data_IF_152589373897
#
_entry.id   IF_152589373897
#
_cell.length_a   1.000
_cell.length_b   1.000
_cell.length_c   1.000
_cell.angle_alpha   90.00
_cell.angle_beta   90.00
_cell.angle_gamma   90.00
#
_symmetry.space_group_name_H-M   'P 1'
#
loop_
_entity.id
_entity.type
_entity.pdbx_description
1 polymer ?
#
# COMPACT_ATOMS: atom_id res chain seq x y z
N UNK A 1 4.33 13.52 -27.98
CA UNK A 1 3.78 12.55 -27.20
C UNK A 1 4.28 12.69 -25.68
N UNK A 2 4.01 13.49 -25.00
CA UNK A 2 4.63 13.52 -23.93
C UNK A 2 3.97 12.27 -22.60
N UNK A 3 4.16 11.10 -22.58
CA UNK A 3 3.85 10.61 -21.72
C UNK A 3 3.63 10.89 -20.19
N UNK A 4 2.88 11.71 -19.40
CA UNK A 4 2.32 11.50 -18.29
C UNK A 4 3.10 10.34 -17.70
N UNK A 5 4.30 11.08 -16.61
CA UNK A 5 4.74 10.22 -15.48
C UNK A 5 3.34 10.41 -14.78
N UNK A 6 2.74 9.03 -14.35
CA UNK A 6 2.16 8.71 -13.35
C UNK A 6 2.89 8.57 -12.17
N UNK A 7 2.36 9.75 -10.91
CA UNK A 7 3.57 9.05 -10.05
C UNK A 7 2.87 8.48 -8.98
N UNK A 8 3.43 7.31 -8.58
CA UNK A 8 3.40 6.03 -8.18
C UNK A 8 3.39 6.30 -6.52
N UNK A 9 2.19 6.46 -5.25
CA UNK A 9 2.34 6.81 -4.27
C UNK A 9 2.25 5.15 -3.56
N UNK A 10 3.27 4.84 -2.45
CA UNK A 10 2.78 4.21 -1.44
C UNK A 10 1.96 3.87 -0.69
N UNK A 11 0.99 3.26 -0.50
CA UNK A 11 -0.39 3.34 0.57
C UNK A 11 -0.04 3.97 1.79
N UNK A 12 -1.17 4.93 2.21
CA UNK A 12 -0.71 5.97 3.42
C UNK A 12 -1.52 6.76 3.85
N UNK A 13 -1.28 7.02 4.80
CA UNK A 13 -2.10 8.90 5.72
C UNK A 13 -1.77 9.19 6.66
N UNK A 14 -2.71 9.96 7.34
CA UNK A 14 -1.83 10.80 8.80
C UNK A 14 -2.94 9.73 9.81
N UNK A 15 -2.24 9.45 10.96
CA UNK A 15 -2.44 9.11 12.08
C UNK A 15 -3.86 9.60 12.65
N UNK A 16 -4.35 8.75 13.38
CA UNK A 16 -5.64 9.98 13.79
C UNK A 16 -6.21 9.14 14.87
N UNK A 17 -5.80 10.41 16.38
CA UNK A 17 -5.80 9.97 17.62
C UNK A 17 -7.56 9.01 18.15
N UNK A 18 -8.16 9.09 17.23
CA UNK A 18 -9.52 8.51 17.62
C UNK A 18 -9.63 7.26 17.00
N UNK A 19 -9.12 6.86 16.05
CA UNK A 19 -8.89 5.27 15.37
C UNK A 19 -7.84 4.51 15.89
N UNK A 20 -6.43 5.46 15.95
CA UNK A 20 -5.01 4.66 15.67
C UNK A 20 -5.09 5.23 17.45
N UNK A 21 -4.20 4.19 18.19
CA UNK A 21 -3.72 3.96 19.69
C UNK A 21 -2.13 3.94 18.99
N UNK A 22 -1.76 3.57 17.88
CA UNK A 22 -0.25 3.83 17.40
C UNK A 22 -0.33 4.16 16.19
N UNK A 23 1.42 4.15 15.49
CA UNK A 23 1.27 4.48 14.64
C UNK A 23 1.38 3.22 13.55
N UNK A 24 1.94 1.98 14.02
CA UNK A 24 1.47 0.86 13.14
C UNK A 24 -0.07 0.85 13.06
N UNK A 25 -1.15 0.85 13.87
CA UNK A 25 -2.58 1.28 13.75
C UNK A 25 -2.96 1.79 12.52
N UNK A 26 -2.14 3.09 12.42
CA UNK A 26 -2.23 4.11 11.45
C UNK A 26 -1.74 2.92 9.66
N UNK A 27 -0.73 2.23 10.21
CA UNK A 27 -0.09 1.75 9.22
C UNK A 27 -0.99 0.50 8.65
N UNK A 28 -1.59 -0.29 9.06
CA UNK A 28 -2.42 -1.23 8.91
C UNK A 28 -3.92 -0.73 8.72
N UNK A 29 -4.64 0.77 9.16
CA UNK A 29 -6.09 1.29 8.59
C UNK A 29 -5.65 1.55 7.41
N UNK A 30 -4.86 2.16 7.21
CA UNK A 30 -4.44 3.08 5.47
C UNK A 30 -4.31 2.01 4.70
N UNK A 31 -3.62 0.76 4.74
CA UNK A 31 -3.32 -0.59 4.44
C UNK A 31 -4.69 -0.90 3.68
N UNK A 32 -5.45 -1.24 4.90
CA UNK A 32 -7.09 -1.81 4.69
C UNK A 32 -7.82 -0.96 3.47
N UNK A 33 -7.53 0.98 3.88
CA UNK A 33 -8.38 1.33 3.27
C UNK A 33 -8.67 1.44 1.48
N UNK A 34 -7.10 1.93 1.56
CA UNK A 34 -6.67 2.21 0.26
C UNK A 34 -6.63 0.48 -0.87
N UNK A 35 -6.25 -0.50 -0.26
CA UNK A 35 -5.91 -1.60 -1.02
C UNK A 35 -6.55 -2.86 -0.61
N UNK A 36 -7.28 -2.95 0.04
CA UNK A 36 -7.74 -4.26 0.90
C UNK A 36 -7.45 -4.88 1.91
N UNK A 37 -5.77 -4.62 1.88
CA UNK A 37 -4.79 -5.55 2.17
C UNK A 37 -4.83 -5.62 3.97
N UNK A 38 -4.39 -6.95 4.69
CA UNK A 38 -4.45 -6.47 5.75
C UNK A 38 -2.86 -6.64 6.04
N UNK A 39 -2.58 -6.03 7.07
CA UNK A 39 -1.08 -6.00 8.20
C UNK A 39 -0.88 -6.55 8.86
N UNK A 40 -0.06 -8.36 8.74
CA UNK A 40 0.39 -8.71 9.46
C UNK A 40 1.10 -8.31 10.73
N UNK A 41 2.04 -7.86 10.53
CA UNK A 41 3.56 -7.40 10.73
C UNK A 41 4.20 -6.26 10.12
N UNK A 42 4.85 -5.08 10.72
CA UNK A 42 5.50 -4.11 10.58
C UNK A 42 6.80 -5.00 10.42
N UNK A 43 7.56 -4.96 9.48
CA UNK A 43 8.82 -5.57 9.60
C UNK A 43 9.82 -4.68 9.93
N UNK A 44 9.89 -3.26 9.52
CA UNK A 44 11.49 -1.89 9.31
C UNK A 44 10.59 -1.05 8.79
N UNK A 45 10.97 0.52 9.77
CA UNK A 45 11.12 1.37 9.32
C UNK A 45 11.98 1.32 8.24
N UNK A 46 11.69 2.22 6.94
CA UNK A 46 13.43 2.25 6.08
C UNK A 46 13.24 3.84 5.67
N UNK A 47 12.07 4.41 6.01
CA UNK A 47 12.34 5.95 5.92
C UNK A 47 11.60 6.30 6.87
N UNK A 48 11.74 8.00 7.09
CA UNK A 48 11.47 8.78 8.23
C UNK A 48 12.04 10.33 7.65
N UNK A 49 10.87 10.74 7.21
CA UNK A 49 11.16 12.66 6.57
C UNK A 49 10.00 13.12 6.95
N UNK A 50 10.87 14.61 7.95
CA UNK A 50 10.12 15.84 8.07
C UNK A 50 9.60 16.39 7.00
N UNK A 51 9.08 16.96 7.17
CA UNK A 51 8.81 18.17 6.18
C UNK A 51 7.48 19.27 6.59
N UNK A 52 7.83 20.39 6.36
CA UNK A 52 6.42 21.09 6.12
C UNK A 52 5.71 21.77 4.94
N UNK A 53 4.11 21.54 4.80
CA UNK A 53 3.21 21.92 3.42
C UNK A 53 3.05 23.57 3.69
N UNK A 54 2.75 23.88 2.77
CA UNK A 54 1.81 25.46 2.57
C UNK A 54 0.79 25.66 2.74
N UNK A 55 0.12 24.11 3.11
CA UNK A 55 -1.26 24.16 3.73
C UNK A 55 -1.53 24.47 5.52
N UNK A 56 -0.45 23.60 5.98
CA UNK A 56 -0.19 24.34 7.29
C UNK A 56 0.66 24.64 7.93
N UNK A 57 0.88 25.32 7.85
CA UNK A 57 2.07 26.22 7.80
C UNK A 57 2.95 27.02 9.38
N UNK A 58 1.70 25.64 10.19
CA UNK A 58 2.53 26.11 11.73
C UNK A 58 3.28 24.50 12.15
N UNK A 59 2.50 23.43 11.43
CA UNK A 59 2.65 21.81 11.35
C UNK A 59 3.30 21.88 10.83
N UNK A 60 4.50 20.79 11.19
CA UNK A 60 5.61 19.87 10.65
C UNK A 60 5.25 18.81 10.97
N UNK A 61 5.00 18.10 9.46
CA UNK A 61 4.63 16.63 9.56
C UNK A 61 5.77 15.44 9.76
N UNK A 62 5.25 14.76 9.87
CA UNK A 62 6.54 13.42 9.64
C UNK A 62 5.91 12.51 8.92
N UNK A 63 6.62 11.83 8.32
CA UNK A 63 6.44 10.78 7.21
C UNK A 63 6.94 9.75 7.60
N UNK A 64 6.27 8.67 7.53
CA UNK A 64 7.38 7.11 8.32
C UNK A 64 7.21 6.05 7.60
N UNK A 65 7.62 5.75 6.52
CA UNK A 65 7.44 4.16 5.52
C UNK A 65 8.03 3.03 6.15
N UNK A 66 7.46 1.91 5.94
CA UNK A 66 7.40 0.86 6.77
C UNK A 66 7.37 -0.10 5.32
N UNK A 67 8.21 -1.28 5.67
CA UNK A 67 8.17 -2.91 5.21
C UNK A 67 7.28 -4.08 6.05
N UNK A 68 6.03 -4.25 5.34
CA UNK A 68 5.41 -5.00 5.92
C UNK A 68 5.45 -6.35 5.48
N UNK A 69 4.98 -7.53 6.42
CA UNK A 69 4.06 -8.49 5.79
C UNK A 69 2.91 -8.66 5.95
N UNK A 70 2.16 -9.06 4.92
CA UNK A 70 1.01 -8.99 5.08
C UNK A 70 0.37 -10.66 5.38
N UNK A 71 -1.28 -10.26 5.76
CA UNK A 71 -2.08 -11.49 6.46
C UNK A 71 -1.89 -12.29 4.36
N UNK A 72 -1.64 -13.38 4.69
CA UNK A 72 -1.86 -14.24 3.53
C UNK A 72 -3.05 -14.77 3.62
N UNK A 73 -4.01 -14.96 4.86
CA UNK A 73 -5.50 -15.25 5.07
C UNK A 73 -6.48 -14.19 4.77
N UNK A 74 -5.92 -12.93 4.51
CA UNK A 74 -6.75 -11.33 4.18
C UNK A 74 -6.99 -11.76 2.99
N UNK A 75 -7.73 -12.25 2.08
CA UNK A 75 -8.61 -12.00 0.71
C UNK A 75 -9.34 -10.79 0.95
N UNK A 76 -8.88 -9.84 0.03
CA UNK A 76 -10.05 -8.67 0.20
C UNK A 76 -11.08 -9.40 -0.69
N UNK A 77 -12.11 -8.46 -0.62
CA UNK A 77 -12.92 -8.57 -0.99
C UNK A 77 -13.85 -8.03 -2.46
N UNK A 78 -12.78 -7.47 -2.92
CA UNK A 78 -12.73 -7.09 -4.43
C UNK A 78 -12.76 -7.95 -5.46
N UNK A 79 -12.54 -7.45 -6.96
CA UNK A 79 -12.12 -8.24 -8.32
C UNK A 79 -10.59 -8.64 -8.05
N UNK A 80 -10.81 -10.20 -8.59
CA UNK A 80 -9.13 -10.54 -8.34
C UNK A 80 -8.34 -10.45 -10.06
N UNK A 81 -7.59 -9.59 -9.97
CA UNK A 81 -6.96 -8.97 -11.39
C UNK A 81 -6.42 -10.82 -11.40
N UNK A 82 -7.11 -11.18 -12.72
CA UNK A 82 -6.91 -12.70 -12.65
C UNK A 82 -5.34 -12.57 -13.94
N UNK A 83 -5.03 -11.57 -13.95
CA UNK A 83 -4.34 -11.68 -15.41
C UNK A 83 -2.47 -12.37 -15.64
N UNK A 84 -2.05 -12.74 -14.22
CA UNK A 84 -0.34 -13.19 -13.91
C UNK A 84 -0.08 -14.10 -13.62
N UNK A 85 -0.67 -14.87 -12.74
CA UNK A 85 -0.82 -16.15 -12.25
C UNK A 85 -1.33 -17.09 -11.92
N UNK A 86 -1.20 -17.64 -14.01
CA UNK A 86 -1.67 -19.09 -13.87
C UNK A 86 -0.90 -19.84 -14.60
N UNK A 87 0.02 -20.39 -14.01
CA UNK A 87 0.74 -21.39 -14.72
C UNK A 87 -0.06 -22.54 -14.82
N UNK A 88 -0.81 -22.70 -16.18
CA UNK A 88 -1.79 -23.42 -16.86
C UNK A 88 -1.10 -25.06 -16.81
N UNK A 89 0.28 -25.65 -15.84
CA UNK A 89 0.68 -26.78 -16.36
C UNK A 89 0.62 -27.06 -14.77
N UNK A 90 0.56 -26.98 -14.12
CA UNK A 90 0.32 -27.39 -12.09
C UNK A 90 -0.87 -26.57 -11.46
N UNK A 91 -2.20 -27.49 -11.57
CA UNK A 91 -3.75 -27.31 -11.20
C UNK A 91 -3.43 -26.97 -9.69
N UNK A 92 -2.31 -27.37 -8.92
CA UNK A 92 -2.02 -27.36 -7.16
C UNK A 92 -0.92 -26.16 -6.84
N UNK A 93 -0.59 -25.07 -7.98
CA UNK A 93 0.16 -23.98 -7.81
C UNK A 93 -0.63 -22.73 -8.12
N UNK A 94 -1.44 -22.82 -7.21
CA UNK A 94 -2.41 -21.67 -6.94
C UNK A 94 -1.11 -20.46 -6.36
N UNK A 95 -0.74 -19.79 -6.44
CA UNK A 95 -0.28 -18.70 -5.91
C UNK A 95 -1.25 -18.14 -5.62
N UNK A 96 -1.76 -17.81 -3.55
CA UNK A 96 -2.97 -16.96 -3.24
C UNK A 96 -2.78 -15.34 -3.96
N UNK A 97 -3.57 -15.70 -4.87
CA UNK A 97 -4.20 -14.17 -5.49
C UNK A 97 -4.35 -13.18 -4.54
N UNK A 98 -3.23 -12.53 -4.32
CA UNK A 98 -3.48 -10.92 -3.38
C UNK A 98 -4.75 -10.29 -4.48
N UNK A 99 -5.56 -9.95 -3.09
CA UNK A 99 -6.65 -9.00 -4.02
C UNK A 99 -6.63 -7.43 -3.38
N UNK A 100 -5.89 -6.77 -4.34
CA UNK A 100 -6.07 -5.66 -4.37
C UNK A 100 -7.16 -4.45 -4.86
N UNK A 101 -8.06 -4.05 -3.63
CA UNK A 101 -9.19 -3.01 -3.80
C UNK A 101 -8.72 -1.64 -3.72
N UNK A 102 -9.03 -0.71 -4.95
CA UNK A 102 -8.91 0.83 -4.73
C UNK A 102 -9.85 1.37 -4.76
N UNK A 103 -9.67 2.35 -4.01
CA UNK A 103 -11.07 3.32 -4.32
C UNK A 103 -11.10 4.52 -5.99
N UNK A 104 -11.60 4.33 -6.64
CA UNK A 104 -11.53 4.95 -8.22
C UNK A 104 -11.64 6.64 -7.62
N UNK A 105 -12.15 7.05 -6.29
CA UNK A 105 -12.10 8.43 -6.29
C UNK A 105 -10.46 9.13 -5.95
N UNK A 106 -9.74 8.39 -4.94
CA UNK A 106 -8.99 8.73 -4.56
C UNK A 106 -7.50 7.81 -5.51
N UNK A 107 -7.64 6.96 -6.18
CA UNK A 107 -6.68 6.53 -6.30
C UNK A 107 -7.33 5.69 -8.00
N UNK A 108 -6.43 5.78 -9.12
CA UNK A 108 -6.11 5.39 -10.83
C UNK A 108 -6.00 4.17 -11.37
N UNK A 109 -4.59 3.42 -10.36
CA UNK A 109 -4.92 2.21 -10.91
C UNK A 109 -3.64 1.78 -9.81
N UNK A 110 -3.21 0.43 -9.79
CA UNK A 110 -2.31 0.21 -9.08
C UNK A 110 -0.78 -1.44 -9.52
N UNK A 111 0.01 -1.39 -8.62
CA UNK A 111 0.85 -2.35 -9.61
C UNK A 111 2.05 -3.00 -8.38
N UNK A 112 2.02 -4.17 -8.40
CA UNK A 112 3.58 -4.71 -8.06
C UNK A 112 4.90 -3.89 -8.30
N UNK A 113 5.75 -3.61 -7.72
CA UNK A 113 6.96 -3.33 -7.89
C UNK A 113 8.35 -4.48 -6.93
N UNK A 114 8.39 -4.87 -7.86
CA UNK A 114 9.88 -5.37 -7.29
C UNK A 114 11.16 -4.43 -7.17
N UNK A 115 11.99 -4.57 -6.25
CA UNK A 115 13.39 -4.45 -5.66
C UNK A 115 14.06 -3.52 -7.05
N UNK A 116 14.66 -3.70 -7.87
CA UNK A 116 15.04 -3.98 -8.99
C UNK A 116 14.19 -2.46 -9.61
N UNK A 117 12.71 -2.54 -9.68
CA UNK A 117 12.43 -1.82 -10.60
C UNK A 117 11.88 -0.39 -9.71
N UNK A 118 12.05 -0.18 -8.50
CA UNK A 118 11.75 1.19 -8.31
C UNK A 118 13.84 1.38 -7.98
N UNK A 119 14.03 2.37 -9.15
CA UNK A 119 14.94 3.02 -9.11
C UNK A 119 14.51 4.32 -8.38
N UNK A 120 16.11 4.35 -7.56
CA UNK A 120 16.20 6.04 -7.21
C UNK A 120 16.90 6.76 -7.80
#
# INVERSE_FOLDING_TARGET
>A
MIQRQAAGELPGGSFEPTLDATILQAVGRELWEETGLRLRRARRLVNEVEFQDNHYTECLWRNATFVVDLDDTAIGTGRAATDHIRDKSNPRNVEPSILVRIDPQEHQDWGWATEAEVIN
#
